data_IF_885411944666
#
_entry.id   IF_885411944666
#
_cell.length_a   1.000
_cell.length_b   1.000
_cell.length_c   1.000
_cell.angle_alpha   90.00
_cell.angle_beta   90.00
_cell.angle_gamma   90.00
#
_symmetry.space_group_name_H-M   'P 1'
#
loop_
_entity.id
_entity.type
_entity.pdbx_description
1 polymer ?
#
# COMPACT_ATOMS: atom_id res chain seq x y z
N UNK A 1 11.32 7.43 -17.11
CA UNK A 1 11.13 6.64 -18.38
C UNK A 1 9.73 6.65 -18.49
N UNK A 2 8.84 6.92 -18.76
CA UNK A 2 7.54 6.83 -19.12
C UNK A 2 6.86 5.44 -19.93
N UNK A 3 6.08 4.98 -19.95
CA UNK A 3 5.57 3.53 -20.77
C UNK A 3 4.13 3.87 -20.79
N UNK A 4 3.36 3.41 -21.88
CA UNK A 4 2.08 3.22 -21.63
C UNK A 4 2.04 2.26 -22.54
N UNK A 5 0.81 1.02 -22.10
CA UNK A 5 0.00 -0.01 -22.42
C UNK A 5 -1.29 0.44 -22.87
N UNK A 6 -1.66 0.02 -23.84
CA UNK A 6 -3.12 -0.45 -23.80
C UNK A 6 -3.59 -1.56 -25.09
N UNK A 7 -4.66 -1.82 -25.00
CA UNK A 7 -5.19 -3.50 -25.28
C UNK A 7 -6.14 -2.94 -26.79
N UNK A 8 -6.02 -1.80 -26.85
CA UNK A 8 -6.70 -1.06 -28.41
C UNK A 8 -6.46 -1.34 -29.30
N UNK A 9 -5.22 -1.45 -29.62
CA UNK A 9 -4.44 -1.70 -30.86
C UNK A 9 -3.95 -3.36 -30.79
N UNK A 10 -4.08 -4.30 -29.96
CA UNK A 10 -4.09 -5.85 -29.88
C UNK A 10 -5.57 -6.45 -30.45
N UNK A 11 -5.22 -7.18 -31.41
CA UNK A 11 -6.79 -8.22 -31.49
C UNK A 11 -7.07 -8.76 -30.22
N UNK A 12 -8.44 -8.82 -30.51
CA UNK A 12 -9.20 -8.84 -28.93
C UNK A 12 -8.59 -10.78 -28.59
N UNK A 13 -8.58 -11.29 -29.39
CA UNK A 13 -8.07 -12.62 -29.27
C UNK A 13 -6.27 -12.49 -28.18
N UNK A 14 -5.95 -12.28 -28.31
CA UNK A 14 -4.71 -11.75 -27.86
C UNK A 14 -4.19 -10.76 -26.25
N UNK A 15 -5.77 -9.78 -26.87
CA UNK A 15 -5.77 -9.18 -25.44
C UNK A 15 -5.25 -9.36 -24.09
N UNK A 16 -5.98 -10.74 -23.68
CA UNK A 16 -5.44 -11.04 -22.57
C UNK A 16 -3.77 -11.71 -22.24
N UNK A 17 -3.32 -12.49 -22.94
CA UNK A 17 -2.29 -12.63 -23.13
C UNK A 17 -1.21 -11.58 -22.88
N UNK A 18 -1.40 -10.78 -23.89
CA UNK A 18 -0.81 -9.44 -23.83
C UNK A 18 -0.92 -8.67 -22.59
N UNK A 19 -2.08 -8.55 -21.87
CA UNK A 19 -2.27 -7.90 -20.51
C UNK A 19 -1.32 -8.08 -19.47
N UNK A 20 -1.52 -9.92 -19.51
CA UNK A 20 -0.49 -10.76 -18.46
C UNK A 20 0.68 -10.62 -18.70
N UNK A 21 1.28 -10.17 -19.79
CA UNK A 21 3.07 -9.81 -20.04
C UNK A 21 3.07 -8.58 -19.36
N UNK A 22 2.61 -7.53 -20.19
CA UNK A 22 1.88 -5.88 -19.34
C UNK A 22 2.09 -6.05 -17.98
N UNK A 23 1.31 -7.00 -17.52
CA UNK A 23 1.26 -6.31 -15.61
C UNK A 23 2.58 -7.25 -15.20
N UNK A 24 3.02 -8.51 -15.74
CA UNK A 24 3.74 -9.55 -15.22
C UNK A 24 4.98 -8.24 -15.56
N UNK A 25 5.47 -7.55 -16.71
CA UNK A 25 6.59 -6.33 -16.99
C UNK A 25 6.38 -5.56 -15.55
N UNK A 26 5.28 -4.69 -15.46
CA UNK A 26 5.23 -3.86 -14.69
C UNK A 26 5.54 -4.11 -13.24
N UNK A 27 4.78 -4.62 -13.00
CA UNK A 27 4.62 -5.36 -10.84
C UNK A 27 5.88 -6.39 -11.05
N UNK A 28 5.42 -7.76 -11.39
CA UNK A 28 6.26 -8.89 -10.96
C UNK A 28 5.47 -10.05 -11.30
N UNK A 29 5.60 -11.07 -11.99
CA UNK A 29 4.94 -12.27 -11.62
C UNK A 29 3.98 -12.76 -11.23
N UNK A 30 3.19 -12.84 -11.69
CA UNK A 30 1.49 -13.66 -11.27
C UNK A 30 0.62 -14.04 -12.26
N UNK A 31 -0.19 -14.91 -11.67
CA UNK A 31 -1.39 -14.79 -12.40
C UNK A 31 -2.58 -13.98 -12.46
N UNK A 32 -2.86 -13.75 -14.24
CA UNK A 32 -4.45 -13.19 -14.44
C UNK A 32 -5.19 -14.28 -14.92
N UNK A 33 -6.65 -13.89 -14.15
CA UNK A 33 -7.51 -14.09 -14.47
C UNK A 33 -8.71 -13.59 -14.75
N UNK A 34 -9.43 -13.66 -16.20
CA UNK A 34 -10.48 -12.69 -16.44
C UNK A 34 -12.19 -13.26 -16.48
N UNK A 35 -12.64 -12.98 -15.53
CA UNK A 35 -13.88 -13.23 -14.85
C UNK A 35 -15.02 -13.64 -15.97
N UNK A 36 -14.97 -12.39 -16.99
CA UNK A 36 -16.06 -11.97 -17.53
C UNK A 36 -15.57 -12.85 -19.02
N UNK A 37 -16.42 -13.35 -20.22
CA UNK A 37 -16.47 -13.74 -21.31
C UNK A 37 -16.40 -12.50 -22.33
N UNK A 38 -17.12 -11.53 -21.61
CA UNK A 38 -16.55 -10.40 -22.60
C UNK A 38 -15.49 -10.01 -22.73
N UNK A 39 -15.38 -8.90 -24.09
CA UNK A 39 -14.29 -8.41 -24.41
C UNK A 39 -13.40 -7.65 -23.30
N UNK A 40 -11.77 -7.82 -23.52
CA UNK A 40 -11.05 -7.56 -22.18
C UNK A 40 -10.02 -6.50 -23.08
N UNK A 41 -10.48 -5.36 -21.73
CA UNK A 41 -10.03 -3.51 -22.25
C UNK A 41 -9.43 -3.48 -21.08
N UNK A 42 -8.22 -2.86 -21.47
CA UNK A 42 -7.14 -2.40 -20.15
C UNK A 42 -6.01 -0.99 -20.60
N UNK A 43 -5.72 -0.55 -19.90
CA UNK A 43 -4.61 0.75 -20.24
C UNK A 43 -3.90 0.94 -18.80
N UNK A 44 -2.48 1.13 -18.93
CA UNK A 44 -1.50 1.27 -17.70
C UNK A 44 -0.52 2.26 -18.53
N UNK A 45 -0.61 3.45 -17.58
CA UNK A 45 0.78 4.01 -17.60
C UNK A 45 1.47 3.86 -16.69
N UNK A 46 2.84 3.73 -16.65
CA UNK A 46 4.03 3.75 -15.85
C UNK A 46 4.97 4.77 -16.04
N UNK A 47 5.46 5.20 -14.75
CA UNK A 47 6.60 6.19 -14.72
C UNK A 47 7.54 6.04 -13.63
N UNK A 48 8.84 6.24 -13.95
CA UNK A 48 10.04 6.19 -12.54
C UNK A 48 9.85 7.50 -11.71
N UNK A 49 9.88 7.68 -10.79
CA UNK A 49 9.71 8.76 -9.99
C UNK A 49 11.32 8.57 -9.12
N UNK A 50 12.14 8.64 -8.84
CA UNK A 50 13.28 8.06 -8.50
C UNK A 50 13.23 7.11 -8.10
N UNK A 51 13.02 6.85 -6.52
CA UNK A 51 13.25 5.63 -5.78
C UNK A 51 12.22 4.45 -6.07
N UNK A 52 11.23 5.11 -6.09
CA UNK A 52 9.48 4.23 -6.96
C UNK A 52 9.16 4.29 -7.87
N UNK A 53 8.11 3.58 -8.74
CA UNK A 53 7.60 3.83 -9.55
C UNK A 53 6.48 3.80 -9.23
N UNK A 54 5.49 4.56 -9.92
CA UNK A 54 4.38 5.20 -10.18
C UNK A 54 3.51 4.46 -11.78
N UNK A 55 1.97 3.73 -10.91
CA UNK A 55 1.23 3.27 -12.25
C UNK A 55 0.19 3.66 -12.17
N UNK A 56 -0.52 4.25 -13.38
CA UNK A 56 -2.00 3.99 -13.33
C UNK A 56 -2.93 3.08 -14.17
N UNK A 57 -3.79 2.24 -13.44
CA UNK A 57 -4.13 1.14 -14.22
C UNK A 57 -5.75 1.44 -14.23
N UNK A 58 -6.26 1.12 -15.21
CA UNK A 58 -7.69 1.35 -15.88
C UNK A 58 -8.01 -0.10 -16.56
N UNK A 59 -9.07 -0.80 -16.09
CA UNK A 59 -9.04 -1.95 -16.52
C UNK A 59 -10.94 -2.80 -16.13
N UNK A 60 -10.83 -3.66 -16.99
CA UNK A 60 -11.96 -4.36 -17.08
C UNK A 60 -11.90 -5.33 -16.05
N UNK A 61 -12.95 -6.12 -14.99
CA UNK A 61 -12.61 -6.75 -14.17
C UNK A 61 -11.75 -7.73 -14.09
N UNK A 62 -11.12 -8.15 -13.32
CA UNK A 62 -9.77 -9.04 -13.01
C UNK A 62 -9.73 -9.75 -11.73
N UNK A 63 -9.38 -10.84 -11.42
CA UNK A 63 -8.21 -11.38 -10.53
C UNK A 63 -7.10 -11.58 -10.98
N UNK A 64 -6.53 -10.52 -9.61
CA UNK A 64 -4.52 -10.93 -9.63
C UNK A 64 -4.47 -12.09 -8.77
N UNK A 65 -3.64 -13.24 -8.88
CA UNK A 65 -3.01 -14.03 -8.00
C UNK A 65 -1.53 -14.69 -8.04
N UNK A 66 -0.95 -14.13 -6.88
CA UNK A 66 0.39 -14.43 -6.75
C UNK A 66 0.63 -15.75 -5.99
N UNK A 67 1.37 -16.79 -6.11
CA UNK A 67 1.28 -17.63 -5.71
C UNK A 67 3.10 -18.07 -5.25
N UNK A 68 3.68 -18.90 -4.15
CA UNK A 68 4.51 -19.15 -3.77
C UNK A 68 5.50 -19.20 -5.16
N UNK A 69 5.38 -19.96 -5.73
CA UNK A 69 6.07 -20.25 -7.20
C UNK A 69 6.54 -18.85 -8.37
N UNK A 70 5.91 -18.03 -7.67
CA UNK A 70 6.11 -16.50 -8.63
C UNK A 70 7.38 -15.87 -7.69
N UNK A 71 7.22 -16.02 -6.29
CA UNK A 71 8.26 -15.31 -5.26
C UNK A 71 9.70 -16.18 -5.35
N UNK A 72 9.62 -17.24 -6.23
CA UNK A 72 10.56 -17.83 -6.47
C UNK A 72 11.99 -17.21 -7.17
N UNK A 73 11.80 -16.17 -8.72
CA UNK A 73 12.55 -15.53 -9.14
C UNK A 73 12.55 -13.91 -8.52
N UNK A 74 11.95 -13.87 -7.53
CA UNK A 74 12.15 -12.77 -6.89
C UNK A 74 13.27 -12.40 -6.05
N UNK A 75 13.94 -10.84 -6.71
CA UNK A 75 15.28 -10.78 -5.64
C UNK A 75 14.79 -9.60 -4.81
N UNK A 76 14.17 -9.20 -5.29
CA UNK A 76 13.57 -7.54 -4.32
C UNK A 76 12.23 -7.50 -3.47
N UNK A 77 12.56 -7.29 -2.09
CA UNK A 77 10.85 -7.43 -1.86
C UNK A 77 10.40 -5.57 -2.12
N UNK A 78 9.25 -5.37 -2.40
CA UNK A 78 8.83 -4.34 -2.63
C UNK A 78 6.89 -3.75 -1.66
N UNK A 79 6.81 -2.98 -1.53
CA UNK A 79 5.43 -2.95 -1.28
C UNK A 79 4.75 -2.36 -1.94
N UNK A 80 3.41 -2.50 -2.41
CA UNK A 80 2.85 -1.71 -3.28
C UNK A 80 1.44 -0.80 -2.07
N UNK A 81 1.43 0.46 -3.15
CA UNK A 81 0.34 1.38 -2.33
C UNK A 81 -0.41 1.56 -3.17
N UNK A 82 -1.93 1.04 -3.16
CA UNK A 82 -3.42 0.76 -3.84
C UNK A 82 -3.97 1.92 -3.39
N UNK A 83 -4.16 2.56 -4.61
CA UNK A 83 -5.33 3.92 -4.63
C UNK A 83 -6.26 4.06 -5.56
N UNK A 84 -7.77 3.15 -4.67
CA UNK A 84 -8.71 2.72 -5.62
C UNK A 84 -9.38 4.38 -6.46
N UNK A 85 -9.45 4.77 -7.79
CA UNK A 85 -10.26 5.70 -7.98
C UNK A 85 -11.59 5.73 -8.56
N UNK A 86 -12.18 4.59 -9.06
CA UNK A 86 -14.06 4.16 -9.66
C UNK A 86 -14.23 3.08 -8.75
N UNK A 87 -13.85 2.14 -8.56
CA UNK A 87 -14.63 0.81 -7.62
C UNK A 87 -14.27 0.19 -6.75
N UNK A 88 -14.76 -0.37 -5.81
CA UNK A 88 -13.47 -1.61 -4.67
C UNK A 88 -13.47 -2.35 -5.37
N UNK A 89 -11.42 -2.28 -4.83
CA UNK A 89 -10.72 -3.77 -4.76
C UNK A 89 -10.99 -4.37 -3.58
N UNK A 90 -11.30 -5.61 -3.57
CA UNK A 90 -10.72 -6.65 -2.97
C UNK A 90 -9.41 -6.90 -2.67
N UNK A 91 -8.64 -7.46 -1.62
CA UNK A 91 -7.18 -7.72 -1.62
C UNK A 91 -7.38 -8.83 -0.23
N UNK A 92 -6.88 -9.81 -0.62
CA UNK A 92 -6.42 -10.83 0.39
C UNK A 92 -5.11 -11.42 0.79
N UNK A 93 -4.17 -11.26 1.87
CA UNK A 93 -2.89 -11.53 2.06
C UNK A 93 -2.86 -11.91 3.40
N UNK A 94 -2.33 -13.19 3.59
CA UNK A 94 -2.23 -14.19 5.02
C UNK A 94 -3.53 -14.24 5.90
N UNK A 95 -4.17 -14.66 5.39
CA UNK A 95 -5.49 -14.72 5.41
C UNK A 95 -6.43 -13.71 6.12
N UNK A 96 -6.10 -12.47 5.21
CA UNK A 96 -6.51 -11.45 5.65
C UNK A 96 -7.32 -10.81 4.54
N UNK A 97 -8.53 -10.48 4.79
CA UNK A 97 -9.55 -10.29 3.16
C UNK A 97 -9.83 -8.36 3.81
N UNK A 98 -9.83 -7.49 2.77
CA UNK A 98 -10.01 -6.11 3.30
C UNK A 98 -10.48 -5.84 1.78
N UNK A 99 -11.34 -4.85 2.13
CA UNK A 99 -12.25 -4.11 0.92
C UNK A 99 -12.25 -2.49 0.62
N UNK A 100 -11.34 -2.45 -0.20
CA UNK A 100 -10.35 -0.90 -0.03
C UNK A 100 -11.85 -0.09 -1.26
N UNK A 101 -12.23 1.15 -0.85
CA UNK A 101 -12.99 2.06 -1.87
C UNK A 101 -12.42 3.26 -2.15
N UNK A 102 -12.69 3.43 -3.06
CA UNK A 102 -12.41 5.20 -3.49
C UNK A 102 -12.79 5.84 -2.37
N UNK A 103 -11.05 6.98 -1.99
CA UNK A 103 -11.11 7.74 -1.55
C UNK A 103 -10.23 7.22 0.29
N UNK A 104 -9.90 6.04 -0.33
CA UNK A 104 -9.18 4.87 0.68
C UNK A 104 -7.79 4.28 0.31
N UNK A 105 -6.48 3.96 0.49
CA UNK A 105 -5.20 3.08 -0.40
C UNK A 105 -5.36 1.81 1.01
N UNK A 106 -4.81 1.09 0.46
CA UNK A 106 -4.45 0.02 1.06
C UNK A 106 -2.64 -0.32 1.36
N UNK A 107 -1.96 -1.00 1.39
CA UNK A 107 -0.28 -1.38 1.68
C UNK A 107 -0.48 -3.24 1.50
N UNK A 108 -0.09 -3.50 0.29
CA UNK A 108 0.40 -4.70 -0.27
C UNK A 108 1.87 -5.42 0.08
N UNK A 109 2.30 -6.51 0.11
CA UNK A 109 3.69 -6.92 0.44
C UNK A 109 3.33 -7.77 -1.08
N UNK A 110 4.48 -7.07 -1.83
CA UNK A 110 5.12 -8.13 -2.91
C UNK A 110 5.70 -9.28 -3.31
N UNK A 111 5.97 -9.71 -1.81
CA UNK A 111 6.65 -11.10 -1.18
C UNK A 111 6.09 -12.05 -0.16
N UNK A 112 4.68 -11.97 -0.22
CA UNK A 112 3.59 -12.64 -0.24
C UNK A 112 3.07 -13.33 -1.20
N UNK A 113 2.38 -14.53 -1.40
CA UNK A 113 0.81 -14.88 -1.77
C UNK A 113 0.05 -13.75 -1.49
N UNK A 114 -0.99 -13.74 -2.58
CA UNK A 114 -2.37 -12.64 -2.22
C UNK A 114 -3.17 -13.03 -3.40
N UNK A 115 -4.42 -12.62 -3.67
CA UNK A 115 -5.41 -12.28 -4.42
C UNK A 115 -5.75 -11.02 -3.85
N UNK A 116 -5.41 -10.33 -5.40
CA UNK A 116 -6.65 -8.81 -6.00
C UNK A 116 -7.42 -9.22 -6.54
N UNK A 117 -8.74 -8.40 -6.71
CA UNK A 117 -9.48 -8.59 -7.48
C UNK A 117 -10.51 -6.95 -7.10
N UNK A 118 -10.84 -6.70 -8.44
CA UNK A 118 -12.56 -6.07 -8.89
C UNK A 118 -13.18 -6.35 -9.89
N UNK A 119 -14.15 -6.42 -9.64
CA UNK A 119 -15.25 -7.03 -10.52
C UNK A 119 -15.79 -6.00 -11.93
N UNK A 120 -16.16 -4.87 -11.46
CA UNK A 120 -15.86 -3.24 -12.55
C UNK A 120 -14.67 -3.12 -13.26
N UNK A 121 -15.17 -2.28 -14.17
CA UNK A 121 -14.33 -1.34 -14.66
C UNK A 121 -13.66 -0.76 -13.45
N UNK A 122 -12.08 -0.31 -13.75
CA UNK A 122 -11.54 0.34 -12.33
C UNK A 122 -10.53 0.92 -12.48
N UNK A 123 -10.48 2.06 -12.19
CA UNK A 123 -8.97 2.83 -12.57
C UNK A 123 -8.56 2.91 -10.59
N UNK A 124 -7.41 3.06 -10.91
CA UNK A 124 -6.78 2.69 -9.61
C UNK A 124 -4.85 3.16 -9.83
N UNK A 125 -4.51 4.21 -8.64
CA UNK A 125 -2.74 4.21 -8.86
C UNK A 125 -2.17 3.44 -7.77
N UNK A 126 -0.69 2.50 -8.51
CA UNK A 126 0.04 1.94 -7.53
C UNK A 126 1.18 2.72 -7.41
N UNK A 127 1.34 2.77 -6.66
CA UNK A 127 3.26 3.14 -6.44
C UNK A 127 3.86 1.61 -5.46
N UNK A 128 5.14 1.27 -6.47
CA UNK A 128 5.70 0.62 -6.36
C UNK A 128 7.10 1.07 -5.44
N UNK A 129 7.10 0.48 -4.42
CA UNK A 129 8.74 1.30 -3.60
C UNK A 129 9.19 0.15 -3.02
N UNK A 130 10.52 0.27 -3.81
CA UNK A 130 11.53 -1.32 -2.79
C UNK A 130 11.24 -1.55 -1.14
N UNK A 131 11.19 -2.03 -0.22
CA UNK A 131 11.05 -2.51 0.72
C UNK A 131 12.25 -1.70 1.75
N UNK A 132 13.32 -1.37 1.43
CA UNK A 132 14.66 -1.11 2.09
C UNK A 132 14.36 0.55 1.88
N UNK A 133 13.51 1.34 0.73
CA UNK A 133 13.09 2.75 0.74
C UNK A 133 12.08 3.01 1.76
N UNK A 134 11.22 2.16 2.00
CA UNK A 134 9.97 2.55 3.13
C UNK A 134 10.13 2.10 3.93
N UNK A 135 11.55 1.23 4.43
CA UNK A 135 11.75 0.87 5.58
C UNK A 135 12.75 1.51 5.95
N UNK A 136 13.69 2.86 5.55
CA UNK A 136 14.28 3.82 6.01
C UNK A 136 13.03 5.00 6.44
N UNK A 137 12.36 5.12 5.98
CA UNK A 137 11.21 6.03 6.63
C UNK A 137 9.76 5.82 7.34
N UNK A 138 9.36 4.03 7.40
CA UNK A 138 8.51 3.51 8.10
C UNK A 138 8.73 2.66 8.95
N UNK A 139 8.99 2.48 9.79
CA UNK A 139 8.96 1.42 11.06
C UNK A 139 8.20 0.46 10.98
N UNK A 140 8.97 -1.03 10.48
CA UNK A 140 8.37 -2.61 10.20
C UNK A 140 6.84 -1.90 9.62
N UNK A 141 7.08 -1.30 8.01
CA UNK A 141 5.78 -1.27 7.33
C UNK A 141 4.98 -2.63 6.78
N UNK A 142 5.65 -3.95 7.02
CA UNK A 142 4.89 -4.95 7.00
C UNK A 142 3.72 -5.40 7.78
N UNK A 143 3.75 -4.56 8.91
CA UNK A 143 2.45 -4.89 9.57
C UNK A 143 1.29 -3.61 9.45
N UNK A 144 1.88 -2.70 8.61
CA UNK A 144 0.59 -2.67 7.61
C UNK A 144 -0.33 -2.53 6.77
N UNK A 145 0.52 -4.03 6.14
CA UNK A 145 -0.21 -4.84 4.89
C UNK A 145 -1.31 -5.06 5.57
N UNK A 146 -2.09 -5.08 4.66
CA UNK A 146 -3.97 -5.54 4.59
C UNK A 146 -4.83 -4.31 5.62
N UNK A 147 -4.00 -3.26 6.03
CA UNK A 147 -4.35 -2.09 6.60
C UNK A 147 -5.38 -0.89 5.45
N UNK A 148 -6.13 -0.54 5.79
CA UNK A 148 -6.39 0.36 4.80
C UNK A 148 -6.79 1.76 5.44
N UNK A 149 -5.89 2.74 4.56
CA UNK A 149 -6.05 4.15 5.07
C UNK A 149 -6.99 5.42 4.51
N UNK A 150 -7.24 6.10 5.39
CA UNK A 150 -8.13 7.54 4.84
C UNK A 150 -7.78 8.74 3.61
N UNK A 151 -7.87 8.53 2.83
CA UNK A 151 -7.34 9.26 1.72
C UNK A 151 -8.53 10.16 1.04
N UNK A 152 -9.68 10.21 2.01
CA UNK A 152 -10.76 11.30 1.57
C UNK A 152 -10.61 12.55 2.43
N UNK A 153 -9.27 12.92 3.11
CA UNK A 153 -9.15 14.05 3.82
C UNK A 153 -8.01 13.90 4.30
N UNK A 154 -7.39 15.36 5.20
CA UNK A 154 -6.41 15.69 5.61
C UNK A 154 -5.52 15.56 4.58
N UNK A 155 -4.01 14.64 5.58
CA UNK A 155 -2.45 14.40 5.04
C UNK A 155 -2.77 13.09 3.88
N UNK A 156 -3.72 12.22 3.99
CA UNK A 156 -4.23 11.37 2.90
C UNK A 156 -4.45 11.84 1.73
N UNK A 157 -5.58 12.48 1.96
CA UNK A 157 -5.70 13.48 0.18
C UNK A 157 -4.76 13.87 -0.26
N UNK A 158 -4.16 14.80 1.01
CA UNK A 158 -2.74 15.58 0.26
C UNK A 158 -1.95 14.57 -0.39
N UNK A 159 -1.53 13.56 0.07
CA UNK A 159 -0.69 12.45 -0.63
C UNK A 159 -1.36 12.14 -1.76
N UNK A 160 -2.55 11.95 -1.86
CA UNK A 160 -3.34 11.27 -3.00
C UNK A 160 -3.18 12.08 -4.20
N UNK A 161 -3.53 13.39 -3.84
CA UNK A 161 -3.37 14.71 -4.74
C UNK A 161 -2.38 15.08 -5.48
N UNK A 162 -1.43 15.15 -4.40
CA UNK A 162 -0.12 15.19 -4.49
C UNK A 162 0.16 13.78 -6.30
N UNK A 163 -0.02 12.77 -5.63
CA UNK A 163 0.06 11.73 -6.69
C UNK A 163 -0.18 11.66 -8.28
N UNK A 164 -1.49 12.29 -8.24
CA UNK A 164 -2.52 12.54 -9.35
C UNK A 164 -1.56 13.62 -10.19
N UNK A 165 -1.45 14.51 -9.75
CA UNK A 165 -0.59 15.96 -10.28
C UNK A 165 0.39 15.58 -10.26
N UNK A 166 1.35 15.02 -10.03
CA UNK A 166 3.01 14.65 -9.91
C UNK A 166 2.64 14.06 -11.36
N UNK A 167 1.64 12.93 -11.26
CA UNK A 167 1.67 12.21 -12.65
C UNK A 167 1.36 12.82 -13.83
N UNK A 168 -0.01 13.34 -13.84
CA UNK A 168 0.08 14.51 -15.15
C UNK A 168 1.27 15.55 -15.30
N UNK A 169 1.57 15.98 -14.49
CA UNK A 169 2.97 16.82 -14.92
C UNK A 169 4.22 16.25 -15.14
N UNK A 170 4.18 14.83 -15.14
CA UNK A 170 5.90 14.34 -14.99
C UNK A 170 6.38 14.43 -16.18
N UNK A 171 6.27 14.65 -17.60
CA UNK A 171 6.57 14.77 -18.69
C UNK A 171 7.10 16.44 -19.05
N UNK A 172 6.85 17.39 -17.97
CA UNK A 172 7.37 18.67 -18.05
C UNK A 172 8.98 18.40 -16.81
N UNK A 173 8.41 17.21 -15.96
CA UNK A 173 9.28 17.48 -14.98
C UNK A 173 11.02 16.75 -15.54
N UNK A 174 12.46 16.95 -15.66
CA UNK A 174 13.59 16.51 -15.42
C UNK A 174 13.86 15.02 -14.35
N UNK A 175 14.65 14.47 -14.58
CA UNK A 175 15.22 13.38 -14.05
C UNK A 175 15.52 13.53 -12.41
N UNK A 176 16.04 14.62 -12.54
CA UNK A 176 16.10 15.53 -11.06
C UNK A 176 15.17 15.68 -9.53
N UNK A 177 13.80 16.68 -10.94
CA UNK A 177 12.39 16.97 -10.44
C UNK A 177 11.94 15.12 -9.96
N UNK A 178 11.34 14.71 -10.79
CA UNK A 178 10.82 13.26 -10.66
C UNK A 178 11.30 12.79 -9.53
N UNK A 179 12.64 12.41 -9.05
CA UNK A 179 13.27 11.81 -7.58
C UNK A 179 13.02 12.51 -6.60
N UNK A 180 13.22 14.14 -6.60
CA UNK A 180 12.82 14.84 -5.67
C UNK A 180 11.24 14.66 -5.11
N UNK A 181 10.01 14.60 -6.26
CA UNK A 181 8.66 14.46 -6.03
C UNK A 181 8.44 12.96 -5.77
N UNK A 182 9.24 11.78 -5.96
CA UNK A 182 9.07 10.57 -5.46
C UNK A 182 9.42 10.56 -3.89
N UNK A 183 10.64 11.20 -3.60
CA UNK A 183 10.55 11.09 -2.10
C UNK A 183 9.82 12.20 -1.32
N UNK A 184 9.01 12.92 -1.95
CA UNK A 184 8.03 14.20 -1.21
C UNK A 184 6.91 12.69 -1.01
N UNK A 185 6.67 12.13 -2.04
CA UNK A 185 5.50 11.18 -2.28
C UNK A 185 5.32 10.20 -1.25
N UNK A 186 7.14 9.75 -0.55
CA UNK A 186 7.03 8.29 0.48
C UNK A 186 6.83 9.25 1.71
N UNK A 187 7.56 10.91 1.99
CA UNK A 187 7.09 12.14 2.83
C UNK A 187 5.45 12.11 3.24
N UNK A 188 5.07 12.31 2.44
CA UNK A 188 3.85 12.34 2.15
C UNK A 188 3.02 10.77 2.38
N UNK A 189 3.13 9.77 2.46
CA UNK A 189 2.56 8.46 2.41
C UNK A 189 2.91 8.03 4.09
N UNK A 190 3.99 8.73 4.53
CA UNK A 190 4.44 8.12 5.80
C UNK A 190 3.31 8.97 6.98
N UNK A 191 3.21 10.59 6.59
CA UNK A 191 2.83 11.57 7.53
C UNK A 191 1.05 11.40 7.44
N UNK A 192 0.77 10.86 6.00
CA UNK A 192 -0.95 9.84 5.90
C UNK A 192 -1.43 8.75 6.81
N UNK A 193 -0.03 7.93 6.96
CA UNK A 193 -0.29 6.83 7.74
C UNK A 193 -0.61 7.34 9.27
N UNK A 194 1.19 7.85 9.35
CA UNK A 194 0.90 8.37 10.92
C UNK A 194 -0.09 9.70 11.24
N UNK A 195 -1.07 9.88 10.54
CA UNK A 195 -2.10 10.95 10.76
C UNK A 195 -3.48 10.36 10.84
N UNK A 196 -3.85 8.64 10.35
CA UNK A 196 -4.81 8.36 9.93
C UNK A 196 -5.41 7.40 11.99
N UNK A 197 -5.94 8.10 12.04
CA UNK A 197 -6.21 7.80 13.50
C UNK A 197 -7.49 6.55 13.50
N UNK A 198 -7.56 6.38 12.33
CA UNK A 198 -8.73 5.13 11.52
C UNK A 198 -8.11 4.34 11.09
N UNK A 199 -7.79 3.00 11.58
CA UNK A 199 -7.56 1.71 10.83
C UNK A 199 -8.68 1.14 10.43
N UNK A 200 -8.97 1.59 8.55
CA UNK A 200 -10.68 1.77 8.39
C UNK A 200 -10.63 0.03 8.03
N UNK A 201 -10.91 -1.05 9.54
CA UNK A 201 -11.64 -2.27 9.89
C UNK A 201 -11.64 -3.33 9.13
N UNK A 202 -12.13 -4.44 10.06
CA UNK A 202 -12.70 -5.75 9.84
C UNK A 202 -12.29 -6.77 10.35
N UNK A 203 -11.02 -6.70 10.72
CA UNK A 203 -10.46 -7.93 11.54
C UNK A 203 -9.81 -7.68 12.79
N UNK A 204 -9.84 -8.46 13.91
CA UNK A 204 -9.56 -8.45 15.17
C UNK A 204 -7.61 -7.87 14.43
N UNK A 205 -7.46 -8.38 14.37
CA UNK A 205 -6.14 -8.58 14.04
C UNK A 205 -5.45 -6.89 13.86
N UNK A 206 -6.45 -6.65 12.43
CA UNK A 206 -6.24 -5.18 11.85
C UNK A 206 -6.41 -4.42 13.21
N UNK A 207 -7.47 -4.27 13.78
CA UNK A 207 -7.52 -3.05 14.71
C UNK A 207 -6.54 -3.05 15.99
N UNK A 208 -5.79 -4.74 16.25
CA UNK A 208 -5.02 -4.69 17.00
C UNK A 208 -3.99 -3.96 16.31
N UNK A 209 -2.90 -4.59 15.03
CA UNK A 209 -2.11 -3.52 14.72
C UNK A 209 -2.45 -2.17 14.23
N UNK A 210 -3.28 -1.58 14.34
CA UNK A 210 -3.72 -0.17 14.25
C UNK A 210 -3.38 0.73 16.09
N UNK A 211 -3.76 -0.25 16.95
CA UNK A 211 -3.76 -0.03 17.84
C UNK A 211 -1.87 0.04 18.52
N UNK A 212 -0.93 -1.03 18.22
CA UNK A 212 -0.09 -0.74 18.48
C UNK A 212 0.76 -0.07 17.62
N UNK A 213 0.71 0.25 16.59
CA UNK A 213 1.10 1.71 15.79
C UNK A 213 1.05 2.74 16.14
N UNK A 214 -0.36 3.29 16.66
CA UNK A 214 -0.37 4.22 17.83
C UNK A 214 0.10 4.56 18.99
N UNK A 215 0.37 3.20 19.78
CA UNK A 215 1.45 3.14 20.88
C UNK A 215 2.51 3.36 20.97
N UNK A 216 3.21 3.19 19.43
CA UNK A 216 4.52 2.98 18.94
C UNK A 216 5.19 4.30 18.61
N UNK A 217 3.74 4.99 18.11
CA UNK A 217 4.21 6.82 17.66
C UNK A 217 3.84 7.51 18.53
N UNK A 218 3.01 7.02 19.86
CA UNK A 218 2.96 7.76 21.23
C UNK A 218 3.86 7.59 21.64
N UNK A 219 4.33 6.60 21.93
CA UNK A 219 6.05 6.45 22.46
C UNK A 219 7.32 7.25 22.04
N UNK A 220 7.15 6.80 20.36
CA UNK A 220 8.16 7.66 19.73
C UNK A 220 8.32 9.73 19.92
N UNK A 221 7.00 10.02 19.83
CA UNK A 221 7.02 11.21 20.69
C UNK A 221 7.07 12.03 22.18
N UNK A 222 6.74 10.89 22.69
CA UNK A 222 7.49 11.32 24.19
C UNK A 222 8.72 10.52 24.67
N UNK A 223 9.56 10.26 23.47
CA UNK A 223 11.05 9.59 24.31
C UNK A 223 11.49 10.41 25.10
N UNK A 224 11.57 11.52 25.11
CA UNK A 224 12.42 12.59 25.47
C UNK A 224 11.51 13.10 27.13
N UNK A 225 10.35 12.51 27.44
CA UNK A 225 9.65 12.37 28.68
C UNK A 225 10.05 11.23 29.57
N UNK A 226 11.09 11.43 30.49
CA UNK A 226 11.49 10.69 31.81
C UNK A 226 10.29 10.33 32.61
N UNK A 227 9.01 10.94 32.18
CA UNK A 227 7.73 9.98 32.91
C UNK A 227 7.11 9.19 32.37
N UNK A 228 7.45 9.17 31.04
CA UNK A 228 6.66 7.94 30.02
C UNK A 228 6.44 6.75 31.15
N UNK A 229 5.27 6.14 31.06
CA UNK A 229 4.85 5.18 31.52
C UNK A 229 3.63 4.24 30.90
N UNK A 230 3.37 2.87 30.91
CA UNK A 230 3.12 2.30 30.35
C UNK A 230 1.45 2.93 30.19
N UNK A 231 1.23 3.22 31.65
CA UNK A 231 0.01 3.76 31.80
C UNK A 231 -0.27 4.54 30.83
N UNK A 232 0.30 6.08 30.60
CA UNK A 232 0.60 7.12 29.90
C UNK A 232 0.15 6.51 28.80
N UNK A 233 0.92 5.77 28.39
CA UNK A 233 0.48 5.26 26.87
C UNK A 233 -0.64 4.59 26.46
N UNK A 234 -0.84 3.87 27.51
CA UNK A 234 -2.53 3.17 27.50
C UNK A 234 -3.76 4.37 27.48
N UNK A 235 -3.47 5.26 28.27
CA UNK A 235 -4.14 6.54 28.21
C UNK A 235 -4.16 7.41 26.91
N UNK A 236 -3.29 7.66 26.74
CA UNK A 236 -3.37 8.62 25.12
C UNK A 236 -3.33 7.75 23.86
N UNK A 237 -3.39 6.50 23.94
CA UNK A 237 -3.60 5.60 23.01
C UNK A 237 -5.21 5.58 23.14
N UNK A 238 -6.05 5.71 24.23
CA UNK A 238 -7.67 5.10 24.35
C UNK A 238 -7.74 4.08 24.46
N UNK A 239 -6.86 3.47 25.21
CA UNK A 239 -6.80 1.70 25.77
C UNK A 239 -6.76 1.17 26.85
N UNK A 240 -7.06 0.10 27.47
CA UNK A 240 -6.25 -0.51 28.79
C UNK A 240 -5.15 -0.85 29.02
N UNK A 241 -4.76 -0.78 30.15
CA UNK A 241 -3.39 -0.95 30.06
C UNK A 241 -2.86 -2.38 29.66
N UNK A 242 -3.77 -3.39 30.25
CA UNK A 242 -3.93 -4.71 30.23
C UNK A 242 -3.63 -5.46 28.59
N UNK A 243 -4.82 -4.91 28.02
CA UNK A 243 -4.60 -4.20 26.42
C UNK A 243 -3.75 -4.07 26.07
N UNK A 244 -2.40 -2.97 26.06
CA UNK A 244 -1.62 -2.55 25.90
C UNK A 244 -0.43 -3.95 26.10
N UNK A 245 -0.04 -4.55 26.98
CA UNK A 245 0.32 -5.21 27.46
C UNK A 245 0.73 -6.98 26.68
N UNK A 246 -0.97 -7.10 26.25
CA UNK A 246 -1.26 -8.17 25.20
C UNK A 246 -0.92 -7.40 24.01
N UNK A 247 -1.35 -6.36 23.48
CA UNK A 247 -0.50 -6.02 21.92
C UNK A 247 0.87 -6.47 21.81
N UNK A 248 1.39 -5.98 22.94
CA UNK A 248 3.49 -5.87 22.63
C UNK A 248 3.37 -7.43 23.72
N UNK A 249 3.14 -8.26 24.31
CA UNK A 249 3.78 -9.38 24.13
C UNK A 249 3.46 -10.48 23.09
N UNK A 250 2.23 -10.58 22.15
CA UNK A 250 2.10 -11.09 21.27
C UNK A 250 3.03 -10.48 19.58
N UNK A 251 3.92 -9.53 20.08
CA UNK A 251 5.16 -9.27 19.36
C UNK A 251 6.44 -9.89 19.68
N UNK A 252 6.12 -10.75 21.15
CA UNK A 252 7.65 -11.11 21.57
C UNK A 252 8.12 -9.44 22.21
N UNK A 253 7.92 -8.55 22.91
CA UNK A 253 7.61 -7.69 22.88
C UNK A 253 7.59 -6.92 24.51
N UNK A 254 8.44 -6.63 25.94
CA UNK A 254 7.31 -5.90 26.47
C UNK A 254 7.55 -4.24 26.42
N UNK A 255 6.40 -3.97 27.15
CA UNK A 255 6.67 -2.49 27.35
C UNK A 255 6.98 -1.99 28.62
N UNK A 256 8.05 -1.75 28.35
CA UNK A 256 8.69 -1.74 29.65
C UNK A 256 9.96 -0.72 29.28
N UNK A 257 10.87 0.66 30.19
CA UNK A 257 11.40 1.90 29.88
C UNK A 257 12.78 0.78 29.47
N UNK A 258 12.95 0.13 29.51
CA UNK A 258 14.22 -0.88 28.98
C UNK A 258 14.30 -1.06 27.76
N UNK A 259 13.25 -1.32 27.10
CA UNK A 259 12.39 -2.11 25.77
C UNK A 259 12.31 -1.18 24.29
N UNK A 260 12.54 -0.10 24.74
CA UNK A 260 12.54 1.05 23.67
C UNK A 260 13.70 1.52 23.35
N UNK A 261 15.02 1.17 23.83
CA UNK A 261 16.47 1.73 22.69
C UNK A 261 16.64 0.47 21.70
#
# INVERSE_FOLDING_TARGET
>A
MQVTYTTNDIPLQSRRQYWQEVVSKTYYSLDLRFPSRREFDARLGAWSMGPLSVSRNIANGLLYKRHERHLLSEREESFLITVPELAEIRFEQDGKVVHCRPGAFLIERSHLPYEFSHQDPTALWCLKIPSAVLRGRITRPERLATLQFDASRSVGALFVDTLRLSAERIEEMDETARAMMGKHLIELLAMAIESDDRVLTGHSSSVRNGHLLRCEQFIRSHLDDMRLTPQMIADGCGISLRYLHQIFEGEGLTVDRKSVV
#
